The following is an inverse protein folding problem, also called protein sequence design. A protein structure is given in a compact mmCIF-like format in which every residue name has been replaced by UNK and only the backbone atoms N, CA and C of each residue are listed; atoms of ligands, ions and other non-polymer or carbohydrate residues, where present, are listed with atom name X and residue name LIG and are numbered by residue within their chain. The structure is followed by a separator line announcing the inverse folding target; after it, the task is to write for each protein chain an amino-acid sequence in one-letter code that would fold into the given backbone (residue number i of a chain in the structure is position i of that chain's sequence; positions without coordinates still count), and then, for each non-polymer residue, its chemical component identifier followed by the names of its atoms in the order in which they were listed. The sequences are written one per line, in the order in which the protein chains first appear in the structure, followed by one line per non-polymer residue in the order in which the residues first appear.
data_IF_272129173892
#
_entry.id   IF_272129173892
#
_cell.length_a   1.000
_cell.length_b   1.000
_cell.length_c   1.000
_cell.angle_alpha   90.00
_cell.angle_beta   90.00
_cell.angle_gamma   90.00
#
_symmetry.space_group_name_H-M   'P 1'
#
loop_
_entity.id
_entity.type
_entity.pdbx_description
1 polymer ?
#
# COMPACT_ATOMS: atom_id res chain seq x y z
N UNK A 1 -4.50 5.11 -9.27
CA UNK A 1 -4.58 4.11 -10.06
C UNK A 1 -4.84 4.44 -11.04
N UNK A 2 -4.29 3.50 -12.28
CA UNK A 2 -4.68 3.90 -13.55
C UNK A 2 -5.98 4.22 -14.07
N UNK A 3 -6.09 5.47 -14.79
CA UNK A 3 -7.52 5.17 -15.72
C UNK A 3 -8.23 4.32 -16.47
N UNK A 4 -8.91 3.30 -15.49
CA UNK A 4 -9.21 2.28 -16.53
C UNK A 4 -10.37 2.51 -17.16
N UNK A 5 -11.63 3.76 -16.93
CA UNK A 5 -12.78 3.82 -17.71
C UNK A 5 -13.42 5.47 -17.63
N UNK A 6 -12.42 5.83 -17.98
CA UNK A 6 -12.27 7.33 -18.79
C UNK A 6 -11.58 7.63 -19.74
N UNK A 7 -12.25 8.10 -20.90
CA UNK A 7 -11.23 8.70 -22.53
C UNK A 7 -10.26 9.35 -21.98
N UNK A 8 -9.91 9.78 -20.67
CA UNK A 8 -9.17 10.77 -20.54
C UNK A 8 -7.76 10.99 -21.20
N UNK A 9 -7.52 11.61 -21.87
CA UNK A 9 -6.25 11.67 -22.58
C UNK A 9 -4.89 11.89 -21.23
N UNK A 10 -4.83 12.41 -20.10
CA UNK A 10 -3.94 12.08 -19.10
C UNK A 10 -4.08 10.93 -18.15
N UNK A 11 -4.85 9.89 -18.31
CA UNK A 11 -5.08 8.64 -18.37
C UNK A 11 -3.35 7.67 -18.51
N UNK A 12 -2.91 6.89 -17.96
CA UNK A 12 -1.35 6.07 -18.12
C UNK A 12 -2.26 5.24 -19.24
N UNK A 13 -2.80 4.87 -19.77
CA UNK A 13 -3.96 4.22 -20.98
C UNK A 13 -3.73 5.02 -22.28
N UNK A 14 -3.67 5.79 -21.96
CA UNK A 14 -3.56 7.09 -23.59
C UNK A 14 -1.90 7.50 -23.91
N UNK A 15 -0.89 6.81 -22.87
CA UNK A 15 0.21 6.39 -23.27
C UNK A 15 0.61 4.98 -23.33
N UNK A 16 0.05 4.20 -24.01
CA UNK A 16 0.30 3.06 -24.43
C UNK A 16 0.06 1.96 -22.92
N UNK A 17 0.00 2.25 -21.64
CA UNK A 17 0.20 1.26 -20.46
C UNK A 17 -1.15 0.63 -20.37
N UNK A 18 -1.48 -0.86 -20.28
CA UNK A 18 -2.58 -1.67 -20.07
C UNK A 18 -2.55 -1.60 -18.40
N UNK A 19 -3.56 -2.25 -18.23
CA UNK A 19 -3.90 -2.50 -16.64
C UNK A 19 -4.75 -3.86 -16.74
N UNK A 20 -4.84 -4.89 -15.62
CA UNK A 20 -5.52 -5.79 -15.43
C UNK A 20 -5.70 -5.86 -14.32
N UNK A 21 -6.77 -6.04 -13.89
CA UNK A 21 -7.35 -6.91 -11.96
C UNK A 21 -7.05 -8.07 -11.76
N UNK A 22 -6.28 -8.44 -11.15
CA UNK A 22 -7.04 -9.84 -10.63
C UNK A 22 -7.39 -9.59 -9.06
N UNK A 23 -8.38 -10.00 -8.70
CA UNK A 23 -9.39 -9.97 -7.29
C UNK A 23 -8.80 -11.18 -6.58
N UNK A 24 -8.70 -10.64 -5.16
CA UNK A 24 -8.65 -11.75 -3.92
C UNK A 24 -10.30 -12.94 -3.99
N UNK A 25 -9.91 -13.85 -3.66
CA UNK A 25 -10.46 -14.76 -3.28
C UNK A 25 -10.73 -15.10 -2.24
N UNK A 26 -11.36 -14.95 -1.66
CA UNK A 26 -12.14 -15.20 -0.02
C UNK A 26 -11.22 -14.60 0.75
N UNK A 27 -10.35 -12.95 0.13
CA UNK A 27 -9.20 -12.60 1.05
C UNK A 27 -7.62 -13.20 1.13
N UNK A 28 -7.90 -14.35 -0.20
CA UNK A 28 -6.01 -14.95 -0.42
C UNK A 28 -6.25 -14.67 -1.96
N UNK A 29 -4.70 -14.39 -2.83
CA UNK A 29 -4.00 -14.16 -3.70
C UNK A 29 -4.98 -15.43 -4.99
N UNK A 30 -5.26 -15.28 -5.54
CA UNK A 30 -5.90 -16.06 -7.10
C UNK A 30 -4.56 -16.33 -7.43
N UNK A 31 -3.40 -17.44 -6.80
CA UNK A 31 -2.11 -17.39 -7.46
C UNK A 31 -2.09 -18.48 -8.85
N UNK A 32 -3.45 -19.11 -8.79
CA UNK A 32 -3.45 -19.48 -10.42
C UNK A 32 -3.47 -18.40 -11.40
N UNK A 33 -4.50 -17.36 -11.81
CA UNK A 33 -4.76 -16.38 -12.69
C UNK A 33 -3.18 -15.20 -12.46
N UNK A 34 -2.84 -15.00 -11.38
CA UNK A 34 -1.28 -14.61 -11.48
C UNK A 34 -0.54 -15.16 -12.18
N UNK A 35 -0.11 -16.42 -11.48
CA UNK A 35 1.18 -16.86 -12.65
C UNK A 35 0.70 -16.96 -13.99
N UNK A 36 -0.55 -17.50 -14.31
CA UNK A 36 -0.94 -17.52 -15.63
C UNK A 36 -0.73 -16.58 -16.08
N UNK A 37 -0.78 -15.47 -15.83
CA UNK A 37 -0.79 -14.11 -16.45
C UNK A 37 0.19 -13.72 -16.37
N UNK A 38 1.78 -13.77 -15.87
CA UNK A 38 2.86 -13.86 -15.30
C UNK A 38 3.48 -13.77 -16.37
N UNK A 39 3.35 -15.71 -17.15
CA UNK A 39 3.81 -16.45 -18.38
C UNK A 39 3.71 -15.52 -19.98
N UNK A 40 3.04 -14.52 -19.84
CA UNK A 40 2.50 -13.95 -20.76
C UNK A 40 3.33 -13.17 -21.50
N UNK A 41 4.64 -12.54 -20.20
CA UNK A 41 5.69 -12.16 -20.77
C UNK A 41 5.80 -10.65 -21.10
N UNK A 42 4.38 -9.86 -21.04
CA UNK A 42 4.64 -8.57 -21.44
C UNK A 42 3.91 -7.68 -19.67
N UNK A 43 3.83 -8.70 -19.15
CA UNK A 43 3.57 -7.83 -17.18
C UNK A 43 5.53 -7.17 -16.79
N UNK A 44 5.19 -5.68 -16.97
CA UNK A 44 6.52 -4.84 -16.47
C UNK A 44 6.52 -4.96 -15.18
N UNK A 45 5.26 -4.87 -14.31
CA UNK A 45 4.79 -4.25 -13.02
C UNK A 45 3.20 -5.03 -12.28
N UNK A 46 3.98 -5.52 -11.38
CA UNK A 46 2.95 -5.94 -10.64
C UNK A 46 2.58 -5.13 -9.16
N UNK A 47 1.22 -4.37 -9.33
CA UNK A 47 1.18 -3.68 -7.96
C UNK A 47 -0.09 -4.36 -6.89
N UNK A 48 0.57 -4.91 -5.33
CA UNK A 48 -0.69 -4.75 -4.98
C UNK A 48 -0.42 -3.85 -3.10
N UNK A 49 -2.03 -3.84 -4.12
CA UNK A 49 -2.79 -2.44 -2.66
C UNK A 49 -2.72 -3.48 -1.13
N UNK A 50 -2.31 -3.37 0.06
CA UNK A 50 -2.17 -3.76 1.36
C UNK A 50 -3.14 -3.28 1.55
N UNK A 51 -3.96 -2.61 1.61
CA UNK A 51 -5.00 -1.99 2.64
C UNK A 51 -6.32 -2.47 1.72
N UNK A 52 -7.62 -2.54 2.62
CA UNK A 52 -8.37 -2.87 1.96
C UNK A 52 -9.43 -1.99 1.29
N UNK A 53 -8.97 -0.28 1.14
CA UNK A 53 -9.49 0.57 0.61
C UNK A 53 -10.55 0.61 1.02
N UNK A 54 -11.91 1.27 0.07
CA UNK A 54 -13.15 1.02 0.06
C UNK A 54 -13.70 -0.17 0.22
N UNK A 55 -12.91 -1.37 -0.21
CA UNK A 55 -13.96 -2.57 0.15
C UNK A 55 -13.85 -3.10 1.73
N UNK A 56 -14.52 -4.27 0.75
CA UNK A 56 -15.35 -5.10 2.31
C UNK A 56 -14.18 -6.00 2.69
N UNK A 57 -12.87 -6.08 1.79
CA UNK A 57 -11.93 -7.68 2.22
C UNK A 57 -11.19 -7.01 3.43
N UNK A 58 -10.85 -8.28 4.18
CA UNK A 58 -9.90 -8.28 4.93
C UNK A 58 -8.29 -7.73 3.97
N UNK A 59 -7.45 -6.15 4.93
CA UNK A 59 -5.94 -6.36 4.64
C UNK A 59 -5.19 -7.41 4.66
N UNK A 60 -4.39 -6.83 3.92
CA UNK A 60 -3.13 -8.34 3.47
C UNK A 60 -2.19 -8.03 4.70
N UNK A 61 -1.90 -8.91 5.27
CA UNK A 61 -1.10 -9.52 5.80
C UNK A 61 1.19 -9.33 5.40
N UNK A 62 1.95 -8.87 6.29
CA UNK A 62 2.94 -9.25 5.33
C UNK A 62 3.49 -10.53 5.05
N UNK A 63 2.74 -11.49 6.02
CA UNK A 63 3.38 -13.05 5.13
C UNK A 63 2.14 -13.87 3.72
N UNK A 64 1.72 -12.69 4.01
CA UNK A 64 -0.13 -13.45 3.02
C UNK A 64 1.32 -12.29 1.81
N UNK A 65 1.66 -11.34 1.85
CA UNK A 65 2.48 -10.40 0.83
C UNK A 65 4.03 -10.98 0.37
N UNK A 66 4.78 -11.35 1.31
CA UNK A 66 5.48 -12.26 1.23
C UNK A 66 5.96 -13.99 0.42
N UNK A 67 3.94 -14.76 0.51
CA UNK A 67 4.09 -15.37 0.31
C UNK A 67 3.55 -15.63 -1.56
N UNK A 68 2.87 -14.74 -1.63
CA UNK A 68 2.89 -14.16 -3.40
C UNK A 68 4.01 -13.53 -4.11
N UNK A 69 4.43 -12.72 -3.37
CA UNK A 69 6.38 -12.16 -3.95
C UNK A 69 7.07 -13.64 -4.13
N UNK A 70 7.38 -14.73 -3.12
CA UNK A 70 8.06 -15.88 -3.54
C UNK A 70 7.68 -16.11 -5.29
N UNK A 71 6.04 -16.36 -4.86
CA UNK A 71 5.37 -17.42 -6.04
C UNK A 71 5.66 -16.43 -7.36
N UNK A 72 5.58 -15.36 -7.81
CA UNK A 72 5.76 -14.15 -8.47
C UNK A 72 6.92 -14.19 -9.07
N UNK A 73 8.21 -14.78 -8.13
CA UNK A 73 9.53 -14.65 -8.18
C UNK A 73 9.88 -15.63 -9.14
N UNK A 74 9.48 -17.16 -8.45
CA UNK A 74 9.62 -18.47 -9.03
C UNK A 74 8.82 -18.13 -10.59
N UNK A 75 8.44 -17.46 -11.25
CA UNK A 75 7.51 -17.32 -12.57
C UNK A 75 8.32 -16.05 -13.45
N UNK A 76 8.62 -14.90 -13.06
CA UNK A 76 9.07 -14.08 -13.19
C UNK A 76 9.85 -12.81 -12.43
N UNK A 77 11.27 -13.35 -12.86
CA UNK A 77 12.40 -12.50 -12.07
C UNK A 77 12.34 -10.78 -12.27
N UNK A 78 12.23 -10.76 -13.53
CA UNK A 78 12.17 -9.40 -13.55
C UNK A 78 11.36 -8.30 -13.76
N UNK A 79 10.06 -8.90 -13.21
CA UNK A 79 8.70 -7.84 -13.73
C UNK A 79 8.67 -6.92 -11.85
N UNK A 80 8.90 -5.72 -11.76
CA UNK A 80 8.79 -5.01 -10.83
C UNK A 80 7.77 -5.11 -10.22
N UNK A 81 8.11 -5.38 -8.28
CA UNK A 81 6.66 -5.83 -7.82
C UNK A 81 6.86 -4.10 -6.71
N UNK A 82 5.68 -3.89 -7.03
CA UNK A 82 5.46 -2.54 -6.65
C UNK A 82 4.31 -2.87 -5.05
N UNK A 83 4.52 -2.82 -3.94
CA UNK A 83 3.06 -2.23 -2.92
C UNK A 83 2.78 -0.87 -2.10
N UNK A 84 1.38 -0.68 -2.59
CA UNK A 84 0.51 0.27 -2.06
C UNK A 84 0.55 -0.15 -0.23
N UNK A 85 1.60 0.41 0.52
CA UNK A 85 1.66 0.05 2.09
C UNK A 85 0.92 0.86 2.73
N UNK A 86 -0.05 2.23 2.39
CA UNK A 86 -0.66 3.39 2.43
C UNK A 86 -1.67 2.03 4.21
N UNK A 87 -1.45 2.52 5.52
CA UNK A 87 -2.11 1.82 6.45
C UNK A 87 -1.28 1.14 7.08
N UNK A 88 -0.45 0.45 6.36
CA UNK A 88 0.16 -0.82 6.60
C UNK A 88 1.70 -0.37 7.21
N UNK A 89 2.05 0.94 7.24
CA UNK A 89 3.12 0.79 7.67
C UNK A 89 3.46 0.66 9.70
N UNK A 90 4.17 0.64 9.96
CA UNK A 90 4.50 -0.02 11.66
C UNK A 90 3.64 -0.56 12.27
N UNK A 91 2.66 -1.37 11.33
CA UNK A 91 1.37 -2.29 11.90
C UNK A 91 1.98 -3.50 12.31
N UNK A 92 3.19 -4.01 11.49
CA UNK A 92 3.88 -5.41 11.65
C UNK A 92 4.95 -5.07 11.63
N UNK A 93 6.09 -6.32 12.12
CA UNK A 93 7.35 -6.38 12.19
C UNK A 93 8.15 -6.32 11.08
N UNK A 94 8.00 -6.63 9.83
CA UNK A 94 8.52 -6.47 8.55
C UNK A 94 7.55 -5.63 7.89
N UNK A 95 8.42 -4.90 7.01
CA UNK A 95 7.59 -3.87 5.87
C UNK A 95 7.86 -4.89 4.40
N UNK A 96 7.43 -3.95 3.48
CA UNK A 96 6.90 -4.96 1.70
C UNK A 96 8.41 -4.89 0.90
N UNK A 97 9.43 -3.70 1.84
CA UNK A 97 10.74 -4.07 1.18
C UNK A 97 11.98 -4.87 2.20
N UNK A 98 11.59 -5.45 3.15
CA UNK A 98 12.05 -6.76 3.60
C UNK A 98 11.49 -7.97 3.62
N UNK A 99 10.37 -7.99 2.62
CA UNK A 99 9.89 -9.27 1.53
C UNK A 99 9.97 -9.42 0.66
N UNK A 100 10.70 -8.55 -0.11
CA UNK A 100 10.96 -8.56 -1.85
C UNK A 100 10.50 -7.98 -2.78
N UNK A 101 9.95 -6.57 -2.31
CA UNK A 101 9.08 -5.90 -3.24
C UNK A 101 9.94 -5.07 -3.44
N UNK A 102 10.22 -4.61 -4.71
CA UNK A 102 10.76 -3.50 -5.49
C UNK A 102 10.90 -1.87 -5.19
N UNK A 103 9.92 -1.96 -5.02
CA UNK A 103 9.21 -0.27 -4.93
C UNK A 103 7.88 -0.77 -3.61
N UNK A 104 8.26 0.64 -2.95
CA UNK A 104 6.83 0.81 -1.37
C UNK A 104 6.60 2.06 -2.01
N UNK A 105 5.12 2.41 -1.79
CA UNK A 105 4.58 3.62 -2.13
C UNK A 105 3.54 3.85 -1.01
N UNK A 106 3.91 4.49 -0.24
CA UNK A 106 2.44 5.27 0.48
C UNK A 106 2.51 6.84 0.98
N UNK A 107 1.49 7.06 1.99
CA UNK A 107 1.05 7.94 2.17
C UNK A 107 1.38 8.86 3.50
N UNK A 108 2.41 10.02 3.72
CA UNK A 108 2.98 10.92 4.97
C UNK A 108 1.97 11.45 5.75
N UNK A 109 0.45 12.01 5.22
CA UNK A 109 -0.54 12.02 5.83
C UNK A 109 -1.43 10.92 6.66
N UNK A 110 -0.89 9.64 6.45
CA UNK A 110 -1.39 8.07 6.93
C UNK A 110 -0.26 8.26 8.22
N UNK A 111 -0.30 6.78 8.35
CA UNK A 111 0.63 5.77 9.53
C UNK A 111 2.04 6.64 9.71
N UNK A 112 3.07 6.41 8.63
CA UNK A 112 4.05 7.27 8.70
C UNK A 112 4.31 8.42 8.78
N UNK A 113 3.17 9.23 8.85
CA UNK A 113 3.51 10.92 8.92
C UNK A 113 3.12 11.15 10.52
N UNK A 114 2.89 10.53 11.33
CA UNK A 114 2.62 10.11 12.98
C UNK A 114 1.06 11.16 12.97
N UNK A 115 0.46 11.57 12.39
CA UNK A 115 -0.73 12.65 12.77
C UNK A 115 -0.12 14.18 12.60
N UNK A 116 1.15 14.15 12.10
CA UNK A 116 1.95 15.73 11.89
C UNK A 116 2.14 15.91 10.66
N UNK A 117 2.20 15.58 9.55
CA UNK A 117 2.62 15.51 7.88
C UNK A 117 1.44 16.02 7.62
N UNK A 118 1.21 17.24 7.16
CA UNK A 118 -0.05 18.07 6.59
C UNK A 118 -0.36 17.06 5.15
N UNK A 119 0.69 16.72 4.41
CA UNK A 119 0.66 16.14 3.28
C UNK A 119 2.20 15.11 2.85
N UNK A 120 2.20 15.12 1.58
CA UNK A 120 3.17 14.51 1.08
C UNK A 120 3.03 12.44 0.89
N UNK A 121 3.53 12.20 0.20
CA UNK A 121 4.14 10.33 0.06
C UNK A 121 5.22 10.43 -0.03
N UNK A 122 5.78 9.13 0.07
CA UNK A 122 6.86 8.32 -0.14
C UNK A 122 7.43 7.73 -1.24
N UNK A 123 8.39 7.15 -1.97
CA UNK A 123 9.04 5.85 -2.90
C UNK A 123 9.62 5.52 -1.66
N UNK A 124 9.83 4.11 -1.53
CA UNK A 124 11.40 3.67 -1.12
C UNK A 124 11.72 2.12 -1.74
N UNK A 125 12.71 1.84 -1.94
CA UNK A 125 12.84 0.52 -2.92
C UNK A 125 14.32 0.82 -3.17
N UNK A 126 14.12 0.11 -4.66
CA UNK A 126 15.83 0.11 -5.33
C UNK A 126 16.33 1.26 -5.44
N UNK A 127 17.29 1.67 -5.35
CA UNK A 127 17.77 3.09 -5.82
C UNK A 127 17.50 3.47 -7.34
N UNK A 128 18.05 2.29 -8.45
CA UNK A 128 17.94 3.08 -9.62
C UNK A 128 15.97 3.19 -9.98
N UNK A 129 15.13 2.24 -9.33
CA UNK A 129 13.73 2.96 -9.92
C UNK A 129 13.34 4.14 -8.93
N UNK A 130 13.94 4.43 -7.70
CA UNK A 130 13.65 5.37 -6.93
C UNK A 130 14.18 6.51 -7.55
N UNK A 131 15.30 6.52 -8.41
CA UNK A 131 16.05 7.40 -9.32
C UNK A 131 15.10 7.90 -10.15
N UNK A 132 14.39 6.46 -11.27
CA UNK A 132 13.44 6.92 -12.76
C UNK A 132 12.63 7.81 -12.22
N UNK A 133 11.91 7.42 -10.23
CA UNK A 133 10.37 7.70 -10.22
C UNK A 133 10.91 9.15 -10.09
N UNK A 134 12.25 9.94 -8.95
CA UNK A 134 12.42 10.55 -8.95
C UNK A 134 12.48 11.81 -10.56
N UNK A 135 12.90 11.63 -11.61
CA UNK A 135 13.26 12.32 -12.84
C UNK A 135 11.57 12.32 -13.31
N UNK A 136 10.62 11.41 -13.11
CA UNK A 136 9.25 11.47 -13.27
C UNK A 136 8.60 12.97 -12.57
N UNK A 137 9.11 12.72 -11.22
CA UNK A 137 8.10 13.54 -10.66
C UNK A 137 8.49 14.74 -10.19
N UNK A 138 9.70 15.60 -10.86
CA UNK A 138 10.33 16.69 -11.07
C UNK A 138 10.44 16.79 -12.75
N UNK A 139 11.42 17.37 -13.17
CA UNK A 139 11.70 16.84 -14.55
C UNK A 139 13.46 16.04 -14.33
N UNK A 140 13.34 15.62 -16.34
CA UNK A 140 14.44 14.83 -16.19
C UNK A 140 16.21 15.86 -15.83
N UNK A 141 16.84 14.97 -15.52
CA UNK A 141 18.06 15.77 -14.93
C UNK A 141 18.10 16.49 -13.66
N UNK A 142 16.82 16.55 -12.89
CA UNK A 142 17.04 17.39 -11.65
C UNK A 142 16.31 16.12 -10.88
N UNK A 143 15.70 15.49 -10.74
CA UNK A 143 15.48 14.11 -10.23
C UNK A 143 15.33 14.95 -8.80
N UNK A 144 16.12 14.04 -7.67
CA UNK A 144 15.53 14.58 -6.25
C UNK A 144 16.30 15.53 -5.53
N UNK A 145 17.22 16.41 -6.47
CA UNK A 145 17.86 17.62 -6.51
C UNK A 145 17.47 18.49 -5.87
N UNK A 146 16.02 18.69 -6.31
CA UNK A 146 15.13 19.98 -6.11
C UNK A 146 13.73 19.26 -6.48
N UNK A 147 12.68 19.79 -5.71
CA UNK A 147 11.57 19.74 -5.49
C UNK A 147 10.80 20.76 -4.52
N UNK A 148 9.75 20.97 -4.98
CA UNK A 148 8.70 21.94 -3.95
C UNK A 148 8.24 20.93 -2.64
N UNK A 149 9.26 21.41 -2.03
CA UNK A 149 8.32 20.87 -0.30
C UNK A 149 8.06 21.39 0.42
N UNK A 150 7.22 22.75 -0.12
CA UNK A 150 6.77 23.90 0.83
C UNK A 150 6.83 23.95 2.16
N UNK A 151 8.24 23.84 2.46
CA UNK A 151 8.98 23.59 3.98
C UNK A 151 8.26 22.99 4.80
N UNK A 152 8.12 21.76 4.37
CA UNK A 152 7.09 20.83 5.39
C UNK A 152 8.54 19.70 5.72
N UNK A 153 9.91 19.74 5.13
CA UNK A 153 11.04 18.98 5.24
C UNK A 153 10.51 18.40 7.04
N UNK A 154 10.48 19.48 8.35
CA UNK A 154 10.85 19.34 9.56
C UNK A 154 9.10 18.82 10.00
N UNK A 155 8.55 18.96 9.39
CA UNK A 155 6.96 18.15 9.72
C UNK A 155 6.52 16.89 9.62
N UNK A 156 7.83 16.20 8.20
CA UNK A 156 8.14 15.13 7.66
C UNK A 156 8.90 14.41 8.24
N UNK A 157 10.04 14.92 9.00
CA UNK A 157 11.00 14.05 9.76
C UNK A 157 10.34 13.79 11.17
N UNK A 158 9.92 15.07 11.74
CA UNK A 158 9.07 14.87 13.25
C UNK A 158 7.85 13.93 13.35
N UNK A 159 7.04 13.56 11.94
CA UNK A 159 5.92 13.05 11.46
C UNK A 159 6.84 11.25 11.48
N UNK A 160 7.88 11.12 10.80
CA UNK A 160 8.18 9.93 11.03
C UNK A 160 8.69 8.92 12.35
N UNK A 161 9.47 10.50 12.95
CA UNK A 161 10.22 10.39 14.78
C UNK A 161 8.97 9.58 15.88
N UNK A 162 7.56 10.65 15.21
CA UNK A 162 6.21 9.90 16.28
C UNK A 162 5.42 9.10 15.78
N UNK A 163 5.56 8.87 14.44
CA UNK A 163 5.11 7.44 14.03
C UNK A 163 4.59 6.08 14.50
N UNK A 164 5.44 5.81 14.64
CA UNK A 164 6.10 4.44 15.62
C UNK A 164 4.71 4.56 17.36
N UNK A 165 4.72 5.41 17.99
CA UNK A 165 3.56 5.79 18.74
C UNK A 165 2.60 5.84 18.49
N UNK A 166 2.06 6.61 17.31
CA UNK A 166 0.78 7.38 16.60
C UNK A 166 0.23 6.15 16.49
N UNK A 167 1.22 5.21 15.45
CA UNK A 167 0.09 4.24 14.68
C UNK A 167 0.14 2.83 15.94
N UNK A 168 0.77 2.99 16.99
CA UNK A 168 0.59 1.76 17.88
C UNK A 168 -0.38 2.37 19.04
N UNK A 169 -0.87 3.60 19.24
CA UNK A 169 -2.30 4.10 20.37
C UNK A 169 -3.17 3.90 19.30
N UNK A 170 -3.22 4.66 17.97
CA UNK A 170 -4.47 4.11 17.11
C UNK A 170 -4.93 2.27 16.47
N UNK A 171 -3.81 1.62 16.70
CA UNK A 171 -4.09 0.41 16.64
C UNK A 171 -4.99 -0.08 18.18
N UNK A 172 -4.25 0.20 19.27
CA UNK A 172 -4.70 -0.03 20.37
C UNK A 172 -6.24 0.33 20.88
N UNK A 173 -6.21 2.00 20.54
CA UNK A 173 -7.36 2.35 20.23
C UNK A 173 -8.63 1.77 19.72
N UNK A 174 -8.44 1.26 18.54
CA UNK A 174 -9.15 0.53 17.45
C UNK A 174 -9.63 -0.43 17.90
N UNK A 175 -8.86 -1.39 17.94
CA UNK A 175 -9.04 -3.14 18.95
C UNK A 175 -9.92 -2.49 20.14
N UNK A 176 -9.57 -1.87 20.88
CA UNK A 176 -10.30 -2.34 21.70
C UNK A 176 -11.70 -1.45 21.82
N UNK A 177 -11.55 -0.28 20.95
CA UNK A 177 -13.40 0.29 20.85
C UNK A 177 -13.87 -0.81 20.04
N UNK A 178 -13.58 -1.45 19.44
CA UNK A 178 -14.40 -2.74 18.60
C UNK A 178 -14.82 -4.00 19.66
N UNK A 179 -13.84 -4.78 20.75
CA UNK A 179 -14.15 -5.13 21.51
C UNK A 179 -15.00 -4.96 22.19
N UNK A 180 -14.77 -3.69 23.22
CA UNK A 180 -16.04 -2.96 23.82
C UNK A 180 -17.80 -2.85 23.13
N UNK A 181 -17.49 -2.21 21.76
CA UNK A 181 -18.69 -2.46 20.65
C UNK A 181 -19.41 -3.54 20.70
N UNK A 182 -18.70 -4.72 20.47
CA UNK A 182 -19.17 -5.96 20.52
C UNK A 182 -19.94 -6.73 21.59
N UNK A 183 -18.99 -6.59 22.93
CA UNK A 183 -19.41 -6.65 24.04
C UNK A 183 -20.73 -6.43 24.28
N UNK A 184 -20.53 -4.75 23.93
CA UNK A 184 -21.95 -3.94 24.41
C UNK A 184 -23.33 -4.76 23.42
N UNK A 185 -23.01 -5.07 22.19
CA UNK A 185 -24.19 -5.17 21.48
C UNK A 185 -24.35 -6.81 21.85
N UNK A 186 -23.61 -7.47 22.27
CA UNK A 186 -23.69 -8.85 22.56
C UNK A 186 -24.71 -8.66 23.76
N UNK A 187 -24.51 -7.83 25.11
CA UNK A 187 -26.05 -7.63 26.25
C UNK A 187 -26.90 -7.52 26.01
N UNK A 188 -26.81 -6.23 24.86
CA UNK A 188 -28.35 -5.98 24.47
C UNK A 188 -29.00 -6.35 23.79
N UNK A 189 -28.25 -7.78 22.72
CA UNK A 189 -29.05 -8.42 22.49
C UNK A 189 -29.55 -9.57 23.10
N UNK A 190 -29.03 -10.08 24.17
CA UNK A 190 -29.52 -11.24 24.77
C UNK A 190 -30.35 -10.24 26.29
N UNK A 191 -30.73 -9.08 26.19
CA UNK A 191 -31.44 -8.36 27.08
C UNK A 191 -32.77 -8.11 26.32
N UNK A 192 -33.07 -8.45 25.57
CA UNK A 192 -34.22 -8.94 24.62
C UNK A 192 -34.33 -10.48 24.26
N UNK A 193 -34.19 -11.13 24.96
CA UNK A 193 -34.08 -12.56 24.75
C UNK A 193 -34.75 -13.17 26.05
N UNK A 194 -34.87 -12.63 26.98
CA UNK A 194 -35.25 -12.87 28.11
C UNK A 194 -36.91 -12.44 28.37
N UNK A 195 -37.57 -13.61 28.30
CA UNK A 195 -39.23 -13.90 28.27
C UNK A 195 -39.59 -12.80 29.83
#
# INVERSE_FOLDING_TARGET
MIGISGDSNQSLKAYGVNYEQIDLIDNEFDEESIVERLQQKNVKLVEIQRSRGYSQRLSLTIDKIESIIHKIREVNQEVIIMVDNCYGELVETKEPGDIGADIVVGSLMKNLGGGIAPTGGYVAGKKDLVYEVAQRLTAPGIGKDLGANFNLNNAFFKGVFMAPNAVKNALKTAIFTSYMLETVSYTHLRAHETP
#
